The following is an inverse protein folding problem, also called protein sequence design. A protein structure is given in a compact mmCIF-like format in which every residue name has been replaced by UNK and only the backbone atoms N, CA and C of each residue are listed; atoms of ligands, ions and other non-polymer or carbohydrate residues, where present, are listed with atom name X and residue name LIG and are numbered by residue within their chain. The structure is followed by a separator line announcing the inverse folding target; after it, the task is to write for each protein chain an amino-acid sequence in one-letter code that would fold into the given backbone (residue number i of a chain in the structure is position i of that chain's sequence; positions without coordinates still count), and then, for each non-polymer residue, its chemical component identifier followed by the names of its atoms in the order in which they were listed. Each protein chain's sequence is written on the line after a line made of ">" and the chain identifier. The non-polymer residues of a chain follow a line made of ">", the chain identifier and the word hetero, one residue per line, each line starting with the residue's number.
data_IF_741323197023
#
_entry.id   IF_741323197023
#
_cell.length_a   1.000
_cell.length_b   1.000
_cell.length_c   1.000
_cell.angle_alpha   90.00
_cell.angle_beta   90.00
_cell.angle_gamma   90.00
#
_symmetry.space_group_name_H-M   'P 1'
#
loop_
_entity.id
_entity.type
_entity.pdbx_description
1 polymer ?
#
# COMPACT_ATOMS: atom_id res chain seq x y z
N UNK A 1 -34.67 -8.26 2.11
CA UNK A 1 -33.49 -9.23 3.17
C UNK A 1 -34.04 -10.29 4.25
N UNK A 2 -34.07 -11.31 3.81
CA UNK A 2 -34.99 -12.60 4.31
C UNK A 2 -34.37 -11.74 5.98
N UNK A 3 -35.53 -12.15 7.04
CA UNK A 3 -35.56 -11.94 8.02
C UNK A 3 -35.15 -12.85 8.86
N UNK A 4 -33.26 -12.67 9.04
CA UNK A 4 -32.47 -13.87 9.26
C UNK A 4 -33.17 -13.52 11.07
N UNK A 5 -33.99 -15.05 11.98
CA UNK A 5 -34.21 -14.48 13.27
C UNK A 5 -32.76 -15.08 13.88
N UNK A 6 -32.12 -14.52 13.86
CA UNK A 6 -30.94 -14.38 14.87
C UNK A 6 -31.33 -13.88 16.27
N UNK A 7 -31.83 -14.53 16.72
CA UNK A 7 -32.17 -14.08 18.61
C UNK A 7 -30.89 -14.15 19.09
N UNK A 8 -30.96 -12.79 19.79
CA UNK A 8 -30.02 -12.36 20.77
C UNK A 8 -29.48 -13.33 21.48
N UNK A 9 -28.40 -13.94 21.71
CA UNK A 9 -27.42 -14.66 22.77
C UNK A 9 -27.63 -14.23 24.15
N UNK A 10 -27.87 -13.22 24.34
CA UNK A 10 -28.10 -12.42 25.75
C UNK A 10 -29.42 -11.66 25.46
N UNK A 11 -30.02 -11.92 26.79
CA UNK A 11 -31.27 -10.57 26.86
C UNK A 11 -31.36 -10.11 28.33
N UNK A 12 -30.65 -9.48 28.46
CA UNK A 12 -30.39 -9.01 29.79
C UNK A 12 -29.92 -7.10 29.70
N UNK A 13 -30.53 -6.49 30.73
CA UNK A 13 -29.71 -5.12 31.25
C UNK A 13 -28.29 -4.53 30.34
N UNK A 14 -27.90 -4.34 29.80
CA UNK A 14 -26.70 -4.20 29.56
C UNK A 14 -25.57 -3.41 30.68
N UNK A 15 -26.23 -3.05 32.09
CA UNK A 15 -25.77 -1.89 32.89
C UNK A 15 -24.62 -2.86 33.28
N UNK A 16 -24.34 -4.09 33.75
CA UNK A 16 -23.44 -5.46 33.76
C UNK A 16 -22.31 -5.76 33.00
N UNK A 17 -22.90 -5.12 31.70
CA UNK A 17 -21.70 -5.81 30.86
C UNK A 17 -20.33 -4.50 30.40
N UNK A 18 -20.06 -4.36 31.21
CA UNK A 18 -18.44 -3.90 31.45
C UNK A 18 -17.68 -4.58 30.19
N UNK A 19 -17.25 -3.90 29.19
CA UNK A 19 -16.44 -4.18 28.39
C UNK A 19 -15.02 -4.46 29.08
N UNK A 20 -14.47 -5.49 29.48
CA UNK A 20 -13.42 -5.22 30.25
C UNK A 20 -12.66 -4.91 28.90
N UNK A 21 -11.56 -4.70 28.45
CA UNK A 21 -10.75 -4.42 27.05
C UNK A 21 -9.63 -4.74 28.29
N UNK A 22 -9.09 -6.64 27.27
CA UNK A 22 -7.56 -7.19 28.16
C UNK A 22 -6.70 -5.78 27.54
N UNK A 23 -5.84 -5.83 28.58
CA UNK A 23 -4.98 -4.67 29.10
C UNK A 23 -3.76 -5.37 28.64
N UNK A 24 -3.72 -6.61 28.35
CA UNK A 24 -2.99 -7.32 28.15
C UNK A 24 -3.15 -8.01 26.19
N UNK A 25 -2.61 -7.04 25.31
CA UNK A 25 -2.78 -7.56 23.77
C UNK A 25 -2.24 -9.13 23.79
N UNK A 26 -2.94 -9.68 23.34
CA UNK A 26 -2.53 -10.73 22.40
C UNK A 26 -0.81 -10.54 22.60
N UNK A 27 -0.24 -11.13 23.32
CA UNK A 27 1.24 -11.32 22.68
C UNK A 27 1.21 -11.98 21.11
N UNK A 28 1.19 -11.59 20.31
CA UNK A 28 1.95 -11.67 18.93
C UNK A 28 2.88 -12.58 19.29
N UNK A 29 3.28 -13.28 19.47
CA UNK A 29 3.79 -14.30 19.41
C UNK A 29 4.50 -15.05 18.49
N UNK A 30 5.42 -14.51 17.21
CA UNK A 30 5.77 -14.83 16.01
C UNK A 30 5.19 -16.44 16.60
N UNK A 31 4.16 -17.44 15.98
CA UNK A 31 4.23 -18.76 15.67
C UNK A 31 5.43 -18.96 15.41
N UNK A 32 6.24 -20.28 15.98
CA UNK A 32 7.54 -21.10 16.35
C UNK A 32 8.41 -20.15 14.65
N UNK A 33 9.00 -19.24 15.48
CA UNK A 33 9.80 -18.42 13.97
C UNK A 33 10.03 -19.39 13.10
N UNK A 34 10.03 -19.54 12.01
CA UNK A 34 10.09 -21.37 11.07
C UNK A 34 11.55 -20.41 10.64
N UNK A 35 12.05 -21.60 10.93
CA UNK A 35 13.38 -21.33 11.10
C UNK A 35 13.84 -21.20 9.33
N UNK A 36 14.22 -20.07 8.76
CA UNK A 36 14.08 -19.84 7.26
C UNK A 36 15.56 -20.50 7.13
N UNK A 37 15.60 -21.78 6.07
CA UNK A 37 17.27 -21.85 5.17
C UNK A 37 17.70 -20.41 5.23
N UNK A 38 19.24 -20.34 5.11
CA UNK A 38 20.35 -19.44 4.65
C UNK A 38 19.85 -18.48 4.03
N UNK A 39 19.40 -19.26 2.82
CA UNK A 39 19.20 -18.23 1.68
C UNK A 39 18.08 -17.75 1.69
N UNK A 40 17.11 -17.94 1.88
CA UNK A 40 15.38 -17.66 2.53
C UNK A 40 15.69 -16.30 3.55
N UNK A 41 16.48 -16.51 4.43
CA UNK A 41 17.33 -15.53 5.59
C UNK A 41 17.90 -14.34 4.77
N UNK A 42 18.88 -14.64 4.08
CA UNK A 42 19.16 -13.40 3.21
C UNK A 42 18.87 -12.87 2.52
N UNK A 43 17.60 -13.56 1.80
CA UNK A 43 16.62 -12.94 0.83
C UNK A 43 15.81 -11.92 1.66
N UNK A 44 15.26 -12.31 2.89
CA UNK A 44 14.81 -11.42 3.38
C UNK A 44 14.92 -10.70 4.01
N UNK A 45 16.19 -10.39 4.78
CA UNK A 45 17.29 -9.23 5.08
C UNK A 45 17.62 -8.58 4.30
N UNK A 46 17.76 -8.73 2.63
CA UNK A 46 17.95 -7.47 1.54
C UNK A 46 17.23 -7.36 1.80
N UNK A 47 15.44 -7.49 1.43
CA UNK A 47 14.49 -7.29 0.64
C UNK A 47 14.42 -5.95 2.53
N UNK A 48 14.39 -6.26 3.52
CA UNK A 48 13.70 -5.23 4.40
C UNK A 48 14.96 -4.58 4.81
N UNK A 49 16.18 -4.91 4.35
CA UNK A 49 16.69 -3.06 4.09
C UNK A 49 16.92 -2.40 2.70
N UNK A 50 16.21 -3.02 1.51
CA UNK A 50 15.90 -2.56 0.93
C UNK A 50 14.96 -1.59 1.22
N UNK A 51 13.49 -1.84 1.79
CA UNK A 51 12.72 -1.28 1.61
C UNK A 51 12.47 0.02 2.39
N UNK A 52 13.12 -0.16 3.52
CA UNK A 52 13.73 0.90 4.84
C UNK A 52 14.68 2.23 4.16
N UNK A 53 15.32 1.52 3.18
CA UNK A 53 16.13 2.98 2.56
C UNK A 53 15.42 3.08 1.83
N UNK A 54 14.67 2.58 0.42
CA UNK A 54 13.36 3.18 0.10
C UNK A 54 12.75 3.97 0.60
N UNK A 55 11.73 3.51 1.83
CA UNK A 55 10.91 4.45 2.62
C UNK A 55 11.76 5.70 2.95
N UNK A 56 13.11 5.65 3.00
CA UNK A 56 13.88 6.95 3.52
C UNK A 56 14.11 8.07 2.51
N UNK A 57 14.44 7.58 1.21
CA UNK A 57 14.41 7.76 -0.08
C UNK A 57 13.23 8.84 -0.76
N UNK A 58 12.16 8.05 -0.74
CA UNK A 58 10.79 8.58 -1.08
C UNK A 58 10.32 9.37 -0.25
N UNK A 59 10.65 9.59 1.14
CA UNK A 59 10.50 10.92 2.04
C UNK A 59 11.23 12.13 1.43
N UNK A 60 12.60 11.87 0.80
CA UNK A 60 13.00 13.11 0.22
C UNK A 60 12.66 13.60 -1.30
N UNK A 61 11.69 13.03 -1.37
CA UNK A 61 11.31 13.38 -3.20
C UNK A 61 10.46 14.04 -2.96
N UNK A 62 9.79 15.27 -1.91
CA UNK A 62 9.22 15.95 -1.83
C UNK A 62 10.09 17.75 -1.93
N UNK A 63 11.40 17.08 -1.65
CA UNK A 63 12.47 18.39 -2.23
C UNK A 63 12.72 18.03 -3.37
N UNK A 64 13.44 19.56 -3.87
CA UNK A 64 14.02 19.44 -5.45
C UNK A 64 13.19 19.93 -6.48
N UNK A 65 11.91 20.29 -5.50
CA UNK A 65 10.54 20.58 -6.80
C UNK A 65 10.65 22.17 -7.16
N UNK A 66 11.23 23.40 -6.68
CA UNK A 66 11.81 24.47 -6.50
C UNK A 66 11.05 24.92 -7.99
N UNK A 67 11.79 24.47 -9.06
CA UNK A 67 11.78 25.27 -10.84
C UNK A 67 10.28 23.86 -11.41
N UNK A 68 9.67 23.09 -10.55
CA UNK A 68 8.78 22.47 -11.17
C UNK A 68 7.22 23.35 -11.40
N UNK A 69 7.21 23.83 -12.27
CA UNK A 69 6.10 24.66 -12.33
C UNK A 69 4.85 24.43 -13.31
N UNK A 70 5.54 23.33 -14.15
CA UNK A 70 4.16 22.45 -15.11
C UNK A 70 3.08 22.10 -14.45
N UNK A 71 1.57 22.88 -15.01
CA UNK A 71 0.18 22.24 -14.20
C UNK A 71 -0.60 21.85 -15.46
N UNK A 72 0.03 21.76 -16.45
CA UNK A 72 -0.88 20.60 -17.72
C UNK A 72 0.22 19.96 -18.54
N UNK A 73 -0.48 19.15 -18.99
CA UNK A 73 -0.20 17.91 -19.77
C UNK A 73 -0.47 17.81 -21.13
N UNK A 74 0.67 17.36 -22.21
CA UNK A 74 0.60 17.03 -23.38
C UNK A 74 -0.40 15.76 -23.46
N UNK A 75 -0.92 15.68 -25.10
CA UNK A 75 -1.95 14.87 -25.11
C UNK A 75 -1.31 13.51 -24.78
N UNK A 76 -0.25 13.14 -25.31
CA UNK A 76 0.69 12.15 -24.99
C UNK A 76 1.36 11.59 -23.89
N UNK A 77 1.13 12.05 -22.62
CA UNK A 77 2.00 12.34 -21.60
C UNK A 77 1.81 10.96 -21.02
N UNK A 78 0.42 10.37 -20.95
CA UNK A 78 -0.22 9.50 -19.68
C UNK A 78 -0.14 8.38 -20.80
N UNK A 79 0.41 8.52 -22.06
CA UNK A 79 0.26 6.95 -22.84
C UNK A 79 1.94 6.68 -22.46
N UNK A 80 3.02 7.63 -22.98
CA UNK A 80 3.89 7.47 -22.12
C UNK A 80 4.19 7.38 -20.65
N UNK A 81 3.83 7.83 -20.04
CA UNK A 81 4.10 7.36 -18.45
C UNK A 81 3.35 6.04 -17.97
N UNK A 82 2.42 5.85 -18.81
CA UNK A 82 1.95 4.50 -18.42
C UNK A 82 2.34 3.36 -19.09
N UNK A 83 3.11 4.05 -20.46
CA UNK A 83 4.21 2.46 -20.91
C UNK A 83 5.16 2.48 -20.10
N UNK A 84 5.87 3.65 -19.52
CA UNK A 84 6.95 3.71 -18.62
C UNK A 84 6.66 2.46 -17.11
N UNK A 85 5.47 2.79 -16.90
CA UNK A 85 5.05 2.04 -15.98
C UNK A 85 4.72 0.45 -15.61
N UNK A 86 4.24 0.28 -16.85
CA UNK A 86 4.15 -1.55 -17.75
C UNK A 86 5.42 -2.10 -18.06
N UNK A 87 6.57 -1.45 -18.09
CA UNK A 87 7.68 -1.19 -18.56
C UNK A 87 8.55 -1.85 -17.45
N UNK A 88 8.24 -1.45 -15.90
CA UNK A 88 8.61 -1.59 -15.06
C UNK A 88 7.69 -2.61 -14.00
N UNK A 89 6.64 -3.37 -14.53
CA UNK A 89 6.09 -4.74 -14.49
C UNK A 89 4.64 -3.80 -12.99
N UNK A 90 4.63 -2.76 -13.43
CA UNK A 90 3.57 -1.98 -12.66
C UNK A 90 2.04 -2.83 -13.18
N UNK A 91 0.84 -3.91 -12.26
CA UNK A 91 0.00 -3.93 -12.66
C UNK A 91 -1.48 -3.35 -12.71
N UNK A 92 -1.30 -2.32 -12.12
CA UNK A 92 -2.33 -1.07 -11.75
C UNK A 92 -1.63 0.11 -11.70
N UNK A 93 -2.63 1.31 -12.62
CA UNK A 93 -2.40 2.46 -12.59
C UNK A 93 -3.53 3.34 -12.20
N UNK A 94 -4.15 4.20 -11.41
CA UNK A 94 -4.97 4.92 -11.26
C UNK A 94 -4.54 6.49 -10.57
N UNK A 95 -5.78 7.15 -10.75
CA UNK A 95 -5.54 8.56 -10.82
C UNK A 95 -7.22 9.20 -10.31
N UNK A 96 -6.45 10.00 -8.70
CA UNK A 96 -7.77 10.80 -8.00
C UNK A 96 -7.44 11.26 -7.63
N UNK A 97 -8.12 12.56 -7.23
CA UNK A 97 -7.36 13.31 -6.04
C UNK A 97 -7.11 12.75 -4.91
N UNK A 98 -6.25 14.08 -4.27
CA UNK A 98 -5.62 13.86 -2.75
C UNK A 98 -6.89 13.71 -1.74
N UNK A 99 -7.58 12.61 -1.09
CA UNK A 99 -8.48 12.68 -0.32
C UNK A 99 -7.85 13.39 1.19
N UNK A 100 -8.42 14.40 1.10
CA UNK A 100 -7.46 15.15 2.73
C UNK A 100 -7.95 14.46 4.01
N UNK A 101 -9.23 14.11 3.97
CA UNK A 101 -9.70 13.18 5.24
C UNK A 101 -9.04 11.43 5.84
N UNK A 102 -8.20 11.18 4.63
CA UNK A 102 -7.59 10.37 4.39
C UNK A 102 -6.06 10.48 4.41
N UNK A 103 -5.68 11.86 4.85
CA UNK A 103 -4.23 11.57 5.36
C UNK A 103 -3.86 11.45 6.59
N UNK A 104 -2.74 11.41 6.87
CA UNK A 104 -2.50 11.01 8.49
C UNK A 104 -2.10 12.44 9.16
N UNK A 105 -2.97 12.19 10.49
CA UNK A 105 -2.92 13.10 11.32
C UNK A 105 -1.44 13.69 11.78
N UNK A 106 -1.22 14.99 11.28
CA UNK A 106 0.24 15.49 11.53
C UNK A 106 1.30 15.66 10.23
N UNK A 107 0.93 14.79 9.09
CA UNK A 107 1.33 15.03 7.84
C UNK A 107 0.62 15.77 6.96
N UNK A 108 1.42 16.57 6.21
CA UNK A 108 1.48 17.35 5.32
C UNK A 108 1.78 16.90 3.49
N UNK A 109 0.51 16.81 2.92
CA UNK A 109 1.01 16.55 1.51
C UNK A 109 0.45 17.50 0.54
N UNK A 110 1.84 17.94 -0.84
CA UNK A 110 1.68 19.17 -1.01
C UNK A 110 1.07 18.91 -2.72
N UNK A 111 0.67 17.59 -2.72
CA UNK A 111 0.03 17.28 -4.29
C UNK A 111 -1.35 17.52 -3.89
N UNK A 112 -2.25 18.26 -5.14
CA UNK A 112 -3.75 17.76 -5.08
C UNK A 112 -4.07 16.40 -6.02
N UNK A 113 -3.45 15.72 -6.55
CA UNK A 113 -3.86 14.60 -7.45
C UNK A 113 -2.75 13.38 -6.93
N UNK A 114 -3.14 12.28 -6.83
CA UNK A 114 -2.45 11.01 -6.40
C UNK A 114 -2.59 10.16 -7.54
N UNK A 115 -1.41 9.50 -8.08
CA UNK A 115 -1.68 8.50 -9.28
C UNK A 115 -0.90 6.99 -8.11
N UNK A 116 -2.25 6.26 -7.71
CA UNK A 116 -1.73 4.84 -7.23
C UNK A 116 -1.49 4.11 -8.08
N UNK A 117 -0.13 3.65 -8.06
CA UNK A 117 0.15 2.44 -8.37
C UNK A 117 -0.03 1.08 -7.66
N UNK A 118 -0.08 -0.08 -8.33
CA UNK A 118 -0.30 -1.48 -7.37
C UNK A 118 0.38 -2.55 -7.81
N UNK A 119 0.61 -3.26 -7.46
CA UNK A 119 1.73 -4.77 -7.26
C UNK A 119 1.19 -6.20 -7.10
N UNK A 120 1.03 -7.21 -7.66
CA UNK A 120 0.78 -8.34 -7.67
C UNK A 120 1.81 -8.79 -6.52
N UNK A 121 1.48 -9.63 -5.76
CA UNK A 121 2.09 -10.31 -4.81
C UNK A 121 2.39 -11.86 -5.53
N UNK A 122 3.22 -12.32 -5.63
CA UNK A 122 3.15 -13.97 -6.09
C UNK A 122 2.20 -14.73 -5.72
N UNK A 123 1.35 -15.53 -6.52
CA UNK A 123 0.04 -16.78 -5.57
C UNK A 123 1.41 -17.89 -5.47
N UNK A 124 2.66 -18.15 -5.77
CA UNK A 124 3.24 -19.17 -5.29
C UNK A 124 3.70 -19.34 -4.22
N UNK A 125 3.86 -17.70 -3.60
CA UNK A 125 4.53 -17.49 -2.32
C UNK A 125 3.27 -17.29 -1.71
N UNK A 126 2.54 -16.58 -1.69
CA UNK A 126 1.10 -16.06 -0.72
C UNK A 126 0.71 -17.30 -0.08
N UNK A 127 0.12 -17.86 -1.29
CA UNK A 127 -0.66 -19.47 -0.64
C UNK A 127 0.02 -20.32 -0.02
N UNK A 128 1.33 -19.89 0.94
CA UNK A 128 1.95 -20.36 2.06
C UNK A 128 1.49 -19.83 3.18
N UNK A 129 1.11 -19.02 3.54
CA UNK A 129 0.37 -18.38 4.38
C UNK A 129 0.01 -18.88 5.40
N UNK A 130 -0.36 -18.57 6.91
CA UNK A 130 0.93 -18.21 7.55
C UNK A 130 2.55 -18.81 7.24
N UNK A 131 3.50 -18.28 6.83
CA UNK A 131 5.33 -18.89 6.67
C UNK A 131 5.90 -17.45 6.42
N UNK A 132 7.07 -17.48 6.68
CA UNK A 132 8.45 -16.50 6.46
C UNK A 132 8.53 -16.45 4.35
N UNK A 133 8.40 -17.57 4.14
CA UNK A 133 7.95 -17.26 2.27
C UNK A 133 7.04 -16.77 2.23
N UNK A 134 5.78 -16.84 2.36
CA UNK A 134 4.73 -15.63 2.34
C UNK A 134 5.37 -14.19 2.92
N UNK A 135 5.70 -13.77 4.03
CA UNK A 135 6.45 -12.55 4.73
C UNK A 135 7.92 -12.12 3.66
N UNK A 136 8.93 -13.17 2.89
CA UNK A 136 9.63 -12.47 1.97
C UNK A 136 8.69 -11.82 0.93
N UNK A 137 7.84 -12.21 -0.25
CA UNK A 137 7.03 -11.63 -0.96
C UNK A 137 6.29 -10.50 -0.66
N UNK A 138 5.93 -10.47 0.62
CA UNK A 138 5.22 -9.02 0.97
C UNK A 138 6.20 -7.80 1.11
N UNK A 139 7.68 -8.38 1.51
CA UNK A 139 8.54 -7.32 1.57
C UNK A 139 9.31 -7.14 0.37
N UNK A 140 9.45 -8.22 -0.70
CA UNK A 140 9.75 -8.35 -2.16
C UNK A 140 9.11 -7.05 -3.15
N UNK A 141 7.55 -7.06 -2.91
CA UNK A 141 7.18 -6.34 -3.35
C UNK A 141 7.23 -4.95 -2.75
N UNK A 142 7.00 -4.20 -1.09
CA UNK A 142 7.51 -3.31 -0.54
C UNK A 142 8.64 -2.69 -1.08
N UNK A 143 9.71 -3.64 -1.56
CA UNK A 143 11.12 -2.85 -2.11
C UNK A 143 10.54 -2.44 -3.58
N UNK A 144 10.40 -3.07 -3.93
CA UNK A 144 10.30 -3.29 -5.70
C UNK A 144 9.10 -2.22 -5.83
N UNK A 145 8.11 -1.89 -5.31
CA UNK A 145 7.00 -1.23 -5.81
C UNK A 145 7.66 0.21 -5.14
N UNK A 146 8.10 0.28 -4.29
CA UNK A 146 8.60 1.30 -3.39
C UNK A 146 9.82 1.76 -4.40
N UNK A 147 10.71 1.09 -4.49
CA UNK A 147 11.67 1.57 -5.92
C UNK A 147 11.18 2.49 -6.97
N UNK A 148 10.22 2.16 -8.16
CA UNK A 148 9.74 2.09 -9.36
C UNK A 148 8.63 3.46 -8.60
N UNK A 149 8.19 3.16 -7.47
CA UNK A 149 7.23 4.38 -6.87
C UNK A 149 8.43 5.88 -7.28
N UNK A 150 9.32 5.90 -6.31
CA UNK A 150 10.13 6.73 -6.65
C UNK A 150 10.82 7.10 -7.56
N UNK A 151 11.03 5.86 -9.08
CA UNK A 151 11.85 6.50 -10.12
C UNK A 151 10.53 7.09 -10.91
N UNK A 152 9.40 6.54 -10.97
CA UNK A 152 8.20 7.44 -11.64
C UNK A 152 7.69 9.18 -11.05
N UNK A 153 8.33 8.90 -9.44
CA UNK A 153 8.04 10.20 -9.10
C UNK A 153 9.31 11.63 -9.80
N UNK A 154 10.80 10.79 -9.50
CA UNK A 154 11.66 11.48 -10.57
C UNK A 154 11.68 11.79 -12.07
N UNK A 155 10.60 10.85 -12.63
CA UNK A 155 10.55 11.08 -13.50
C UNK A 155 9.42 12.55 -13.98
N UNK A 156 8.14 12.11 -13.23
CA UNK A 156 7.37 13.32 -13.13
C UNK A 156 8.30 14.55 -13.23
N UNK A 157 8.87 14.79 -12.20
CA UNK A 157 10.02 15.65 -11.40
C UNK A 157 11.00 16.12 -12.60
N UNK A 158 11.30 15.42 -13.41
CA UNK A 158 12.38 15.85 -14.66
C UNK A 158 11.50 15.99 -15.72
N UNK A 159 10.02 15.81 -15.59
CA UNK A 159 9.10 16.76 -16.74
C UNK A 159 8.74 18.03 -16.24
N UNK A 160 8.78 18.21 -15.39
CA UNK A 160 8.34 19.28 -14.83
C UNK A 160 7.89 19.53 -13.57
N UNK A 161 6.87 18.56 -13.41
CA UNK A 161 5.82 18.61 -12.40
C UNK A 161 6.44 18.37 -11.18
N UNK A 162 5.48 18.88 -10.30
CA UNK A 162 5.28 18.52 -8.44
C UNK A 162 5.02 17.48 -8.34
N UNK A 163 6.07 16.56 -7.52
CA UNK A 163 5.96 15.20 -7.10
C UNK A 163 6.53 14.92 -5.87
N UNK A 164 5.84 13.98 -5.42
CA UNK A 164 5.93 13.09 -4.24
C UNK A 164 6.13 11.94 -4.16
N UNK A 165 6.50 11.06 -3.30
CA UNK A 165 6.79 9.25 -3.25
C UNK A 165 5.89 9.19 -2.10
N UNK A 166 5.36 8.55 -2.28
CA UNK A 166 4.22 7.49 -1.37
C UNK A 166 5.29 5.85 -1.87
N UNK A 167 5.35 5.80 -0.65
CA UNK A 167 5.96 4.32 -0.30
C UNK A 167 4.90 3.27 -0.12
N UNK A 168 5.24 2.12 -0.36
CA UNK A 168 3.97 1.36 0.04
C UNK A 168 4.12 0.57 0.85
N UNK A 169 5.31 0.27 1.83
CA UNK A 169 4.95 -0.19 3.41
C UNK A 169 4.95 1.09 4.28
N UNK A 170 4.77 2.44 3.93
CA UNK A 170 4.00 3.66 4.64
C UNK A 170 4.69 4.79 4.19
N UNK A 171 3.74 5.55 4.07
CA UNK A 171 3.53 7.31 4.21
C UNK A 171 2.52 8.31 4.79
N UNK A 172 1.95 8.91 4.00
CA UNK A 172 1.06 10.63 4.41
C UNK A 172 -0.29 9.82 3.97
N UNK A 173 -0.88 9.06 2.73
CA UNK A 173 -2.31 8.67 2.57
C UNK A 173 -2.47 7.36 3.17
N UNK A 174 -3.59 7.31 3.32
CA UNK A 174 -4.58 5.81 3.88
C UNK A 174 -4.64 5.58 1.96
N UNK A 175 -3.73 4.33 1.48
CA UNK A 175 -4.17 3.65 0.29
C UNK A 175 -5.40 3.31 -0.32
N UNK A 176 -6.25 2.55 0.64
CA UNK A 176 -7.44 2.00 0.78
C UNK A 176 -8.38 2.75 0.31
N UNK A 177 -9.16 4.11 0.96
CA UNK A 177 -9.80 4.77 -0.15
C UNK A 177 -9.69 5.22 -1.17
N UNK A 178 -7.69 5.61 -1.74
CA UNK A 178 -7.60 6.21 -2.83
C UNK A 178 -7.47 5.32 -3.72
N UNK A 179 -7.18 3.75 -3.69
CA UNK A 179 -7.07 2.76 -4.49
C UNK A 179 -8.39 3.03 -5.13
N UNK A 180 -9.87 2.66 -3.90
CA UNK A 180 -11.43 3.00 -4.75
C UNK A 180 -11.69 4.31 -5.14
N UNK A 181 -11.14 4.95 -4.86
CA UNK A 181 -11.40 6.52 -5.72
C UNK A 181 -11.25 6.57 -6.52
N UNK A 182 -9.43 5.91 -7.14
CA UNK A 182 -9.47 5.68 -8.57
C UNK A 182 -9.72 4.85 -9.75
N UNK A 183 -11.01 4.10 -8.74
CA UNK A 183 -11.17 2.49 -9.56
C UNK A 183 -10.76 1.54 -9.89
N UNK A 184 -9.58 1.19 -8.78
CA UNK A 184 -8.83 0.06 -8.80
C UNK A 184 -9.31 -1.10 -7.97
N UNK A 185 -10.13 -1.11 -7.45
CA UNK A 185 -10.65 -1.74 -6.63
C UNK A 185 -12.06 -1.81 -5.35
N UNK A 186 -12.23 -2.57 -5.02
CA UNK A 186 -13.28 -2.11 -4.17
C UNK A 186 -12.74 -2.58 -2.73
N UNK A 187 -13.22 -2.54 -1.28
CA UNK A 187 -13.14 -2.34 -0.58
C UNK A 187 -13.64 -3.37 0.49
N UNK A 188 -12.79 -4.77 0.55
CA UNK A 188 -13.77 -5.79 1.31
C UNK A 188 -14.08 -5.40 2.62
N UNK A 189 -14.60 -6.54 3.35
CA UNK A 189 -15.42 -6.85 4.44
C UNK A 189 -14.17 -7.20 6.09
N UNK A 190 -13.06 -7.62 4.98
CA UNK A 190 -11.94 -7.50 5.49
C UNK A 190 -10.62 -6.89 6.05
N UNK A 191 -11.34 -5.44 5.33
CA UNK A 191 -10.49 -3.90 5.32
C UNK A 191 -9.28 -4.00 4.14
N UNK A 192 -9.00 -5.16 3.27
CA UNK A 192 -8.20 -5.07 2.29
C UNK A 192 -8.88 -4.75 0.81
N UNK A 193 -8.51 -4.10 0.17
CA UNK A 193 -8.88 -3.99 -1.60
C UNK A 193 -9.11 -5.17 -2.53
N UNK A 194 -9.92 -5.10 -3.04
CA UNK A 194 -10.18 -6.43 -3.78
C UNK A 194 -10.28 -6.51 -4.57
N UNK A 195 -9.20 -6.60 -6.22
CA UNK A 195 -9.21 -6.69 -7.56
C UNK A 195 -9.98 -7.75 -7.88
N UNK A 196 -10.22 -7.58 -9.19
CA UNK A 196 -11.30 -8.95 -9.88
C UNK A 196 -10.00 -10.00 -10.80
N UNK A 197 -9.04 -9.66 -10.26
CA UNK A 197 -7.91 -9.68 -11.23
C UNK A 197 -6.80 -10.73 -10.37
N UNK A 198 -6.72 -10.32 -8.62
CA UNK A 198 -6.20 -10.76 -7.58
C UNK A 198 -6.50 -11.21 -6.47
N UNK A 199 -7.80 -10.24 -6.30
CA UNK A 199 -8.50 -10.73 -4.78
C UNK A 199 -7.53 -9.22 -4.10
N UNK A 200 -7.27 -9.88 -3.08
CA UNK A 200 -6.61 -8.90 -1.81
C UNK A 200 -5.10 -9.01 -2.34
N UNK A 201 -4.61 -9.77 -3.39
CA UNK A 201 -3.24 -10.00 -3.36
C UNK A 201 -1.96 -9.17 -4.03
N UNK A 202 -2.65 -7.44 -3.22
CA UNK A 202 -1.58 -6.44 -4.26
C UNK A 202 -0.92 -5.90 -3.26
N UNK A 203 -0.28 -4.89 -3.08
CA UNK A 203 0.41 -4.31 -2.57
C UNK A 203 0.34 -2.81 -3.25
N UNK A 204 -0.17 -1.49 -2.57
CA UNK A 204 -0.12 -0.32 -2.88
C UNK A 204 0.58 0.88 -2.64
N UNK A 205 0.94 1.53 -3.91
CA UNK A 205 1.38 3.00 -3.68
C UNK A 205 1.33 3.90 -3.96
#
# INVERSE_FOLDING_TARGET
>A
MSDAGIEPTYIGKNEDLIFIIPQELFNMNLGPAEVLDRENAKLYSKYIRGTFKGFQRARKTKYGNENNTKTKIPPDFWEKFENKAKELDIDFIGYTPVIENFVFKGLKVYGKNAIILGMEMKWDKIKTAPSGICQIEVFRVYKVLGDITIELTEYLKGQGYKSEAHHPFGGKLLDGPHVVAANLGIMGRNGLIITPEFGPRQRWS
#
